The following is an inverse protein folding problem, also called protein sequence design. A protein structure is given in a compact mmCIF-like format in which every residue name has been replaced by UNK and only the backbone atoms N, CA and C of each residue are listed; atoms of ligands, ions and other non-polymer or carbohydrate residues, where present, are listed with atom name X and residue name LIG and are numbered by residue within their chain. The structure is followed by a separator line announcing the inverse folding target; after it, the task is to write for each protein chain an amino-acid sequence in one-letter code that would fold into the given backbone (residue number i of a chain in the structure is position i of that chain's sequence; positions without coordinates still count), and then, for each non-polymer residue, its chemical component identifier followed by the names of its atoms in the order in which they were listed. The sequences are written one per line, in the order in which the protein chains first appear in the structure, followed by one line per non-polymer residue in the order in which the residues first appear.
data_IF_818910903959
#
_entry.id   IF_818910903959
#
_cell.length_a   1.000
_cell.length_b   1.000
_cell.length_c   1.000
_cell.angle_alpha   90.00
_cell.angle_beta   90.00
_cell.angle_gamma   90.00
#
_symmetry.space_group_name_H-M   'P 1'
#
loop_
_entity.id
_entity.type
_entity.pdbx_description
1 polymer ?
#
# COMPACT_ATOMS: atom_id res chain seq x y z
N UNK A 1 15.21 4.89 -15.79
CA UNK A 1 14.63 6.43 -15.97
C UNK A 1 13.14 5.87 -15.51
N UNK A 2 12.47 4.55 -15.46
CA UNK A 2 11.28 4.28 -15.39
C UNK A 2 10.96 4.57 -13.97
N UNK A 3 12.29 4.56 -12.70
CA UNK A 3 11.52 4.93 -11.43
C UNK A 3 11.17 6.64 -11.25
N UNK A 4 11.63 7.17 -12.16
CA UNK A 4 11.49 9.01 -11.94
C UNK A 4 10.00 9.23 -12.19
N UNK A 5 9.05 8.51 -12.79
CA UNK A 5 7.81 8.62 -12.93
C UNK A 5 7.30 8.14 -11.88
N UNK A 6 7.58 7.39 -11.28
CA UNK A 6 6.87 6.71 -10.40
C UNK A 6 6.94 7.70 -9.12
N UNK A 7 8.06 8.18 -8.52
CA UNK A 7 8.73 9.30 -7.73
C UNK A 7 7.74 10.47 -7.66
N UNK A 8 7.78 11.23 -9.01
CA UNK A 8 7.10 12.13 -9.44
C UNK A 8 5.49 12.26 -9.28
N UNK A 9 4.94 10.97 -9.42
CA UNK A 9 3.79 10.51 -9.00
C UNK A 9 3.28 10.51 -7.20
N UNK A 10 4.06 9.50 -6.81
CA UNK A 10 4.23 9.45 -5.49
C UNK A 10 4.02 11.11 -4.56
N UNK A 11 5.07 12.15 -5.45
CA UNK A 11 5.40 13.06 -4.57
C UNK A 11 4.12 13.95 -5.13
N UNK A 12 3.38 14.13 -5.63
CA UNK A 12 2.36 14.51 -6.32
C UNK A 12 0.89 14.34 -5.24
N UNK A 13 0.60 12.99 -5.58
CA UNK A 13 0.30 12.19 -4.77
C UNK A 13 0.20 12.50 -3.07
N UNK A 14 1.65 12.94 -2.67
CA UNK A 14 1.86 13.26 -1.39
C UNK A 14 1.10 14.75 -1.39
N UNK A 15 1.50 15.53 -1.90
CA UNK A 15 0.89 16.64 -1.73
C UNK A 15 -0.88 17.45 -2.08
N UNK A 16 -0.97 16.33 -2.72
CA UNK A 16 -2.60 16.00 -2.96
C UNK A 16 -2.64 15.61 -1.13
N UNK A 17 -1.86 14.44 -0.39
CA UNK A 17 -3.07 14.30 0.70
C UNK A 17 -2.74 15.46 1.48
N UNK A 18 -1.24 16.29 1.21
CA UNK A 18 -1.34 17.30 2.17
C UNK A 18 -2.35 18.79 2.09
N UNK A 19 -3.00 18.78 1.35
CA UNK A 19 -4.03 19.34 0.43
C UNK A 19 -5.18 19.63 1.61
N UNK A 20 -5.27 17.70 1.10
CA UNK A 20 -7.26 17.42 1.99
C UNK A 20 -6.96 16.87 3.12
N UNK A 21 -5.77 16.81 3.78
CA UNK A 21 -5.16 16.76 4.85
C UNK A 21 -6.19 18.00 5.89
N UNK A 22 -7.05 17.19 7.01
CA UNK A 22 -7.85 17.82 7.89
C UNK A 22 -7.28 17.48 9.59
N UNK A 23 -7.16 18.79 10.00
CA UNK A 23 -6.84 19.12 11.73
C UNK A 23 -7.93 19.31 12.32
N UNK A 24 -8.82 18.61 11.81
CA UNK A 24 -9.97 18.02 12.86
C UNK A 24 -10.33 16.52 13.52
N UNK A 25 -10.20 16.55 14.31
CA UNK A 25 -9.64 15.13 15.47
C UNK A 25 -10.77 13.88 15.47
N UNK A 26 -12.15 14.87 14.73
CA UNK A 26 -12.91 13.31 14.32
C UNK A 26 -12.91 13.52 13.39
N UNK A 27 -12.22 13.99 12.21
CA UNK A 27 -12.05 13.76 10.91
C UNK A 27 -11.46 12.30 10.72
N UNK A 28 -9.55 12.54 11.33
CA UNK A 28 -8.59 12.04 11.82
C UNK A 28 -8.89 10.56 12.22
N UNK A 29 -9.90 10.72 13.74
CA UNK A 29 -9.84 9.44 14.45
C UNK A 29 -10.32 8.59 13.21
N UNK A 30 -11.49 8.85 12.51
CA UNK A 30 -12.27 8.15 11.65
C UNK A 30 -11.63 7.57 10.83
N UNK A 31 -10.25 8.06 10.61
CA UNK A 31 -9.48 7.23 9.22
C UNK A 31 -8.13 6.66 10.02
N UNK A 32 -7.85 6.94 10.71
CA UNK A 32 -7.08 5.97 11.70
C UNK A 32 -7.80 4.57 11.99
N UNK A 33 -9.11 5.07 12.64
CA UNK A 33 -10.21 3.35 13.02
C UNK A 33 -10.29 2.51 11.91
N UNK A 34 -10.86 3.31 10.62
CA UNK A 34 -11.07 2.25 9.96
C UNK A 34 -9.75 1.95 8.75
N UNK A 35 -8.96 2.58 8.57
CA UNK A 35 -7.70 2.44 7.83
C UNK A 35 -6.89 0.90 8.10
N UNK A 36 -7.08 0.95 9.41
CA UNK A 36 -5.86 -0.64 9.65
C UNK A 36 -7.01 -1.79 9.20
N UNK A 37 -8.14 -1.21 9.69
CA UNK A 37 -9.44 -2.53 8.94
C UNK A 37 -9.06 -3.03 7.82
N UNK A 38 -9.47 -1.95 7.15
CA UNK A 38 -9.37 -2.05 5.89
C UNK A 38 -8.40 -2.85 5.36
N UNK A 39 -6.99 -2.29 5.55
CA UNK A 39 -5.76 -2.29 5.25
C UNK A 39 -5.39 -4.49 5.26
N UNK A 40 -5.95 -4.47 6.86
CA UNK A 40 -5.53 -5.59 7.30
C UNK A 40 -6.57 -6.64 6.62
N UNK A 41 -7.72 -6.41 6.63
CA UNK A 41 -8.75 -7.50 5.80
C UNK A 41 -8.49 -7.55 4.86
N UNK A 42 -8.00 -6.66 3.78
CA UNK A 42 -7.23 -6.64 2.31
C UNK A 42 -6.04 -7.69 2.01
N UNK A 43 -5.02 -7.78 3.09
CA UNK A 43 -3.64 -8.25 2.75
C UNK A 43 -4.36 -9.97 3.08
N UNK A 44 -5.32 -10.17 3.75
CA UNK A 44 -5.64 -10.78 4.10
C UNK A 44 -6.05 -12.23 3.30
N UNK A 45 -7.45 -11.07 2.40
CA UNK A 45 -8.01 -11.14 0.78
C UNK A 45 -6.84 -11.57 0.18
N UNK A 46 -5.84 -10.65 -0.46
CA UNK A 46 -4.77 -11.05 -0.79
C UNK A 46 -4.11 -12.52 -0.71
N UNK A 47 -3.81 -12.45 0.62
CA UNK A 47 -3.21 -13.72 0.20
C UNK A 47 -3.62 -15.28 0.23
N UNK A 48 -4.99 -15.25 0.75
CA UNK A 48 -5.72 -16.32 0.32
C UNK A 48 -5.34 -16.56 -1.00
N UNK A 49 -5.87 -15.15 -2.12
CA UNK A 49 -5.87 -15.46 -3.36
C UNK A 49 -4.57 -15.98 -4.12
N UNK A 50 -3.67 -15.56 -3.55
CA UNK A 50 -2.02 -15.95 -4.09
C UNK A 50 -1.84 -17.31 -3.63
N UNK A 51 -2.07 -18.12 -2.18
CA UNK A 51 -2.27 -19.23 -2.08
C UNK A 51 -3.25 -20.41 -2.80
N UNK A 52 -4.45 -19.73 -3.04
CA UNK A 52 -4.94 -20.84 -4.14
C UNK A 52 -4.28 -20.84 -5.68
N UNK A 53 -3.54 -19.57 -5.99
CA UNK A 53 -2.66 -19.02 -7.68
C UNK A 53 -1.56 -20.00 -7.73
N UNK A 54 -1.11 -20.07 -6.43
CA UNK A 54 0.04 -20.94 -6.11
C UNK A 54 0.06 -22.22 -6.23
N UNK A 55 -1.60 -22.87 -5.53
CA UNK A 55 -1.76 -24.47 -5.53
C UNK A 55 -2.59 -24.61 -7.30
N UNK A 56 -2.97 -23.87 -8.02
CA UNK A 56 -3.13 -24.57 -9.59
C UNK A 56 -1.66 -24.34 -10.03
N UNK A 57 -1.13 -23.39 -9.99
CA UNK A 57 0.20 -23.26 -10.25
C UNK A 57 1.30 -24.34 -10.38
N UNK A 58 1.13 -24.94 -8.90
CA UNK A 58 2.15 -26.16 -8.48
C UNK A 58 1.56 -27.09 -9.18
N UNK A 59 0.20 -27.47 -9.62
CA UNK A 59 -0.55 -28.16 -10.58
C UNK A 59 0.18 -28.34 -11.91
N UNK A 60 -0.04 -27.50 -12.49
CA UNK A 60 0.33 -26.93 -13.87
C UNK A 60 2.13 -26.99 -14.50
N UNK A 61 2.60 -26.44 -13.31
CA UNK A 61 4.12 -26.04 -13.82
C UNK A 61 4.85 -27.36 -14.06
N UNK A 62 4.46 -28.47 -14.71
CA UNK A 62 5.37 -29.69 -14.67
C UNK A 62 6.02 -29.26 -16.25
N UNK A 63 5.75 -28.32 -16.90
CA UNK A 63 7.00 -27.92 -17.95
C UNK A 63 6.97 -26.77 -18.87
N UNK A 64 6.66 -25.85 -18.27
CA UNK A 64 6.79 -24.22 -18.84
C UNK A 64 7.76 -23.47 -18.36
N UNK A 65 7.97 -22.34 -19.10
CA UNK A 65 9.20 -20.78 -18.99
C UNK A 65 9.21 -20.01 -18.25
N UNK A 66 10.12 -20.65 -16.88
CA UNK A 66 10.31 -19.84 -15.64
C UNK A 66 10.68 -18.40 -15.56
N UNK A 67 10.83 -17.68 -16.91
CA UNK A 67 11.74 -16.49 -16.57
C UNK A 67 10.87 -15.26 -16.17
N UNK A 68 10.20 -15.24 -17.04
CA UNK A 68 8.75 -13.95 -16.77
C UNK A 68 7.99 -14.33 -15.59
N UNK A 69 8.01 -15.73 -15.07
CA UNK A 69 6.64 -15.85 -14.15
C UNK A 69 7.66 -15.47 -12.83
N UNK A 70 9.17 -15.65 -13.08
CA UNK A 70 9.99 -15.23 -11.76
C UNK A 70 9.80 -13.66 -11.15
N UNK A 71 10.55 -13.07 -12.15
CA UNK A 71 9.86 -11.70 -12.31
C UNK A 71 8.61 -11.17 -11.74
N UNK A 72 7.27 -11.89 -11.94
CA UNK A 72 5.77 -11.38 -11.62
C UNK A 72 5.77 -11.66 -10.21
N UNK A 73 6.35 -13.13 -9.61
CA UNK A 73 6.46 -13.26 -8.26
C UNK A 73 7.19 -12.08 -7.58
N UNK A 74 8.73 -11.80 -8.18
CA UNK A 74 9.25 -10.56 -7.27
C UNK A 74 8.80 -9.27 -7.12
N UNK A 75 7.76 -8.51 -8.61
CA UNK A 75 6.77 -7.84 -8.13
C UNK A 75 5.88 -7.69 -7.23
N UNK A 76 5.42 -9.23 -7.16
CA UNK A 76 4.07 -9.29 -6.61
C UNK A 76 4.92 -9.13 -4.86
N UNK A 77 5.99 -10.10 -4.60
CA UNK A 77 6.42 -9.89 -2.94
C UNK A 77 7.11 -8.66 -2.56
N UNK A 78 7.53 -7.59 -3.74
CA UNK A 78 7.38 -6.46 -3.21
C UNK A 78 5.98 -5.62 -2.98
N UNK A 79 5.60 -6.00 -3.72
CA UNK A 79 3.85 -5.33 -3.43
C UNK A 79 3.24 -5.51 -2.26
N UNK A 80 3.62 -6.83 -2.21
CA UNK A 80 2.86 -7.60 -0.80
C UNK A 80 3.75 -6.79 0.69
N UNK A 81 5.19 -6.74 0.58
CA UNK A 81 6.22 -6.36 1.71
C UNK A 81 5.89 -4.89 2.01
N UNK A 82 5.91 -3.71 0.34
CA UNK A 82 5.31 -2.75 0.66
C UNK A 82 3.88 -2.60 1.15
N UNK A 83 2.57 -3.70 1.50
CA UNK A 83 1.61 -3.34 2.09
C UNK A 83 1.32 -3.38 3.38
N UNK A 84 2.72 -4.57 3.89
CA UNK A 84 2.98 -4.73 4.78
C UNK A 84 3.09 -3.51 5.90
N UNK A 85 4.27 -3.35 5.19
CA UNK A 85 4.65 -1.60 5.71
C UNK A 85 4.01 -0.62 5.94
N UNK A 86 2.82 -0.25 4.66
CA UNK A 86 1.86 0.58 4.62
C UNK A 86 0.87 0.28 6.27
N UNK A 87 0.63 -1.13 6.36
CA UNK A 87 -0.33 -1.50 7.56
C UNK A 87 0.37 -1.28 8.80
N UNK A 88 1.36 -1.36 8.96
CA UNK A 88 2.63 -0.94 10.13
C UNK A 88 2.34 0.73 10.41
N UNK A 89 2.74 0.98 9.23
CA UNK A 89 2.35 2.55 9.02
C UNK A 89 1.25 3.17 9.52
N UNK A 90 0.58 2.85 9.23
CA UNK A 90 -1.20 3.44 9.73
C UNK A 90 -1.40 2.11 11.28
N UNK A 91 -1.01 2.04 11.65
CA UNK A 91 -1.08 1.46 12.98
C UNK A 91 0.09 2.51 14.33
N UNK A 92 1.06 2.37 13.66
CA UNK A 92 2.22 3.17 14.13
C UNK A 92 2.23 5.32 14.26
N UNK A 93 1.67 5.44 13.15
CA UNK A 93 1.63 6.61 13.01
C UNK A 93 0.39 7.25 14.08
N UNK A 94 -0.94 6.53 14.11
CA UNK A 94 -1.31 7.31 15.26
C UNK A 94 -0.95 6.97 17.06
N UNK A 95 -0.53 6.21 16.95
CA UNK A 95 0.32 5.86 18.20
C UNK A 95 1.74 7.17 18.07
N UNK A 96 2.15 6.89 17.58
CA UNK A 96 3.43 8.26 17.19
C UNK A 96 2.60 9.52 17.18
N UNK A 97 1.62 9.93 16.96
CA UNK A 97 0.54 11.35 16.79
C UNK A 97 0.85 11.52 18.54
N UNK A 98 0.24 10.68 18.93
CA UNK A 98 -0.74 10.73 20.36
C UNK A 98 0.56 10.85 21.68
N UNK A 99 1.65 9.59 21.44
CA UNK A 99 2.67 9.75 22.36
C UNK A 99 3.43 11.26 21.92
N UNK A 100 3.65 12.41 22.54
CA UNK A 100 4.12 13.33 22.19
C UNK A 100 5.58 12.97 22.49
N UNK A 101 5.98 12.51 21.86
CA UNK A 101 7.46 12.33 21.83
C UNK A 101 8.11 14.12 21.79
N UNK A 102 8.84 13.94 22.87
CA UNK A 102 9.42 15.31 23.61
C UNK A 102 11.00 15.85 22.86
N UNK A 103 11.19 14.92 21.66
CA UNK A 103 12.28 15.07 20.97
C UNK A 103 12.05 16.07 19.62
N UNK A 104 10.57 16.37 18.93
CA UNK A 104 10.25 16.75 18.35
C UNK A 104 9.76 18.18 18.36
N UNK A 105 10.83 19.33 18.57
CA UNK A 105 10.74 20.47 18.75
C UNK A 105 9.92 21.06 17.58
N UNK A 106 8.92 21.26 17.35
CA UNK A 106 8.59 21.01 16.00
C UNK A 106 9.01 22.79 15.68
N UNK A 107 9.23 23.09 14.45
CA UNK A 107 9.33 24.75 14.40
C UNK A 107 7.85 25.23 14.12
N UNK A 108 7.60 26.14 14.84
CA UNK A 108 6.45 26.94 14.57
C UNK A 108 6.50 28.09 13.69
N UNK A 109 6.50 27.67 12.36
CA UNK A 109 6.40 28.89 11.26
C UNK A 109 5.19 28.50 10.38
N UNK A 110 4.72 29.71 10.00
CA UNK A 110 3.25 29.58 9.48
C UNK A 110 3.41 28.90 7.98
N UNK A 111 4.68 28.97 6.90
CA UNK A 111 4.60 28.27 5.91
C UNK A 111 4.95 26.16 6.16
N UNK A 112 4.59 26.09 7.75
CA UNK A 112 5.14 24.62 7.85
C UNK A 112 4.07 24.12 8.35
N UNK A 113 3.15 23.16 7.61
CA UNK A 113 1.82 22.54 8.07
C UNK A 113 2.23 22.07 9.15
N UNK A 114 1.52 22.14 10.12
CA UNK A 114 1.10 21.54 11.60
C UNK A 114 1.48 19.77 12.28
N UNK A 115 2.12 20.03 12.90
CA UNK A 115 2.52 18.28 13.25
C UNK A 115 1.09 17.26 13.02
N UNK A 116 -0.30 18.06 13.17
CA UNK A 116 -1.34 17.10 12.98
C UNK A 116 -1.54 16.67 11.39
N UNK A 117 -1.37 17.84 10.68
CA UNK A 117 -1.33 17.96 9.50
C UNK A 117 -0.74 17.05 8.91
N UNK A 118 0.30 16.66 9.24
CA UNK A 118 1.57 16.13 8.30
C UNK A 118 1.50 14.45 8.92
N UNK A 119 0.85 14.22 10.17
CA UNK A 119 0.31 13.10 10.23
C UNK A 119 -0.42 12.62 9.50
N UNK A 120 -1.54 13.41 9.22
CA UNK A 120 -3.18 13.07 8.75
C UNK A 120 -2.88 12.86 7.28
N UNK A 121 -1.63 13.62 6.68
CA UNK A 121 -1.25 14.05 5.19
C UNK A 121 -0.55 12.13 5.12
N UNK A 122 0.32 11.64 5.81
CA UNK A 122 0.81 10.82 6.00
C UNK A 122 0.04 9.97 5.56
N UNK A 123 -0.90 9.25 6.55
CA UNK A 123 -2.02 8.27 6.91
C UNK A 123 -2.76 8.11 5.82
N UNK A 124 -3.84 9.23 5.03
CA UNK A 124 -4.10 9.65 3.67
C UNK A 124 -3.09 8.90 2.62
N UNK A 125 -1.87 9.42 2.84
CA UNK A 125 -0.86 8.93 1.63
C UNK A 125 -0.40 7.38 1.68
N UNK A 126 -0.94 6.40 2.78
CA UNK A 126 -0.41 5.21 3.54
C UNK A 126 -1.25 4.37 2.70
N UNK A 127 -3.14 4.95 2.76
CA UNK A 127 -4.54 4.75 2.68
C UNK A 127 -4.22 4.82 0.85
N UNK A 128 -4.29 5.73 0.43
CA UNK A 128 -4.23 5.75 -0.89
C UNK A 128 -2.98 4.91 -2.04
N UNK A 129 -1.80 4.82 -1.13
CA UNK A 129 -0.88 4.10 -1.45
C UNK A 129 -1.02 2.53 -1.55
N UNK A 130 -1.72 2.10 -0.56
CA UNK A 130 -2.15 0.99 -0.02
C UNK A 130 -3.36 0.37 -1.42
N UNK A 131 -4.09 1.21 -1.69
CA UNK A 131 -5.18 1.14 -2.65
C UNK A 131 -4.65 0.89 -3.98
N UNK A 132 -3.56 1.74 -4.70
CA UNK A 132 -3.12 1.79 -5.88
C UNK A 132 -2.38 0.32 -5.81
N UNK A 133 -1.45 -0.25 -4.62
CA UNK A 133 -1.10 -1.40 -4.91
C UNK A 133 -2.18 -2.86 -5.04
N UNK A 134 -3.28 -2.63 -4.27
CA UNK A 134 -4.10 -3.54 -4.31
C UNK A 134 -5.03 -3.59 -5.71
N UNK A 135 -5.07 -2.37 -6.10
CA UNK A 135 -5.53 -2.52 -7.95
C UNK A 135 -4.65 -3.21 -9.07
N UNK A 136 -3.38 -2.90 -8.34
CA UNK A 136 -1.86 -3.90 -8.75
C UNK A 136 -2.09 -4.95 -9.11
N UNK A 137 -2.37 -5.67 -7.33
CA UNK A 137 -2.27 -6.97 -7.12
C UNK A 137 -3.42 -7.67 -7.81
N UNK A 138 -4.67 -7.22 -7.73
CA UNK A 138 -5.38 -7.82 -8.45
C UNK A 138 -5.53 -7.87 -10.00
N UNK A 139 -5.12 -7.04 -10.83
CA UNK A 139 -4.60 -7.02 -11.98
C UNK A 139 -3.59 -8.16 -12.44
N UNK A 140 -2.35 -7.97 -11.32
CA UNK A 140 -1.54 -9.30 -11.34
C UNK A 140 -2.06 -10.80 -11.35
N UNK A 141 -2.83 -10.94 -10.33
CA UNK A 141 -3.94 -12.48 -10.58
C UNK A 141 -4.82 -12.37 -11.25
N UNK A 142 -5.63 -11.54 -12.00
CA UNK A 142 -6.38 -11.27 -13.34
C UNK A 142 -5.33 -12.10 -14.49
N UNK A 143 -4.54 -11.82 -14.67
CA UNK A 143 -3.20 -12.40 -15.44
C UNK A 143 -2.92 -13.79 -15.39
N UNK A 144 -2.29 -13.82 -14.46
CA UNK A 144 -2.60 -14.85 -13.91
C UNK A 144 -3.26 -16.12 -14.20
N UNK A 145 -4.51 -16.48 -13.90
CA UNK A 145 -5.37 -16.48 -13.97
C UNK A 145 -5.58 -16.98 -15.73
N UNK A 146 -5.99 -15.48 -16.42
CA UNK A 146 -5.48 -15.95 -17.96
C UNK A 146 -4.85 -16.08 -18.72
N UNK A 147 -3.41 -16.45 -18.00
CA UNK A 147 -2.55 -17.11 -17.98
C UNK A 147 -2.54 -18.86 -18.38
N UNK A 148 -2.88 -19.17 -17.36
CA UNK A 148 -3.76 -20.38 -16.71
C UNK A 148 -4.61 -20.87 -17.88
N UNK A 149 -5.89 -20.13 -18.14
CA UNK A 149 -6.51 -20.92 -19.38
C UNK A 149 -6.18 -21.00 -20.44
N UNK A 150 -5.25 -19.95 -20.92
CA UNK A 150 -4.27 -20.39 -22.10
C UNK A 150 -3.45 -21.02 -22.49
N UNK A 151 -3.21 -21.76 -21.55
CA UNK A 151 -2.52 -23.22 -21.43
C UNK A 151 -3.33 -24.62 -22.15
N UNK A 152 -4.88 -24.54 -22.03
CA UNK A 152 -6.09 -25.50 -22.32
C UNK A 152 -6.14 -25.42 -23.89
N UNK A 153 -5.29 -24.80 -24.78
CA UNK A 153 -5.54 -24.79 -26.40
C UNK A 153 -3.75 -25.48 -27.11
#
# INVERSE_FOLDING_TARGET
MKNLGVWIKAIALFILCLALSSTDKQVYTLLEQASAGVIGSILGGITAGISVIFGILAVINKGQKRSSFTSYLGSLEADLKLLVICLGATIFLPYLRNYDLPLMNYPKHELIPSKDKLFTAAELFAVVLSLNLIVEVISCMILVVKQSLKTED
#
